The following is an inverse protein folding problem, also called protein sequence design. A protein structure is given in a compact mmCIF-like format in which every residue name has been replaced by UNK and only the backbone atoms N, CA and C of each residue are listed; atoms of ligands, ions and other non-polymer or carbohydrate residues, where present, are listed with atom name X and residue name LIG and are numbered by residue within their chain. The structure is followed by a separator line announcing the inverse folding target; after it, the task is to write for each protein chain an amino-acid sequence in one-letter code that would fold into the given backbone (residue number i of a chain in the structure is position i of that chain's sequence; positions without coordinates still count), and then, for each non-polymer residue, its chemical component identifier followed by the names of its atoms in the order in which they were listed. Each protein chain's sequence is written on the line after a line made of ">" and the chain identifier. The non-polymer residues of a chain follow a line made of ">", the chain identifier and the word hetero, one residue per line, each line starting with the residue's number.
data_IF_733084705205
#
_entry.id   IF_733084705205
#
_cell.length_a   1.000
_cell.length_b   1.000
_cell.length_c   1.000
_cell.angle_alpha   90.00
_cell.angle_beta   90.00
_cell.angle_gamma   90.00
#
_symmetry.space_group_name_H-M   'P 1'
#
loop_
_entity.id
_entity.type
_entity.pdbx_description
1 polymer ?
#
# COMPACT_ATOMS: atom_id res chain seq x y z
N UNK A 1 -18.38 3.95 -3.22
CA UNK A 1 -17.42 5.67 -2.99
C UNK A 1 -18.53 6.15 -2.19
N UNK A 2 -18.05 7.10 -1.54
CA UNK A 2 -19.12 7.88 -0.14
C UNK A 2 -19.44 9.13 -0.56
N UNK A 3 -20.40 9.64 -0.97
CA UNK A 3 -20.92 10.98 -1.15
C UNK A 3 -19.48 12.26 -0.69
N UNK A 4 -19.29 13.16 -1.23
CA UNK A 4 -18.01 14.19 -1.17
C UNK A 4 -18.31 15.19 0.03
N UNK A 5 -19.82 15.21 0.18
CA UNK A 5 -20.04 16.08 1.57
C UNK A 5 -19.72 14.92 2.73
N UNK A 6 -20.15 13.81 2.68
CA UNK A 6 -19.15 12.77 3.90
C UNK A 6 -18.01 12.96 3.89
N UNK A 7 -17.14 12.76 3.14
CA UNK A 7 -16.07 12.59 3.39
C UNK A 7 -15.34 14.12 3.68
N UNK A 8 -16.01 15.00 3.19
CA UNK A 8 -15.52 16.57 3.56
C UNK A 8 -16.10 16.91 5.31
N UNK A 9 -16.99 16.03 5.66
CA UNK A 9 -17.61 16.47 6.57
C UNK A 9 -16.24 16.18 8.00
N UNK A 10 -16.34 14.48 7.80
CA UNK A 10 -14.74 13.78 8.30
C UNK A 10 -13.71 13.98 8.31
N UNK A 11 -13.37 15.24 7.29
CA UNK A 11 -11.90 15.36 6.94
C UNK A 11 -11.81 16.88 7.90
N UNK A 12 -12.97 17.29 7.77
CA UNK A 12 -12.81 18.62 8.37
C UNK A 12 -12.95 18.57 9.66
N UNK A 13 -13.76 17.73 10.26
CA UNK A 13 -13.73 17.36 11.80
C UNK A 13 -12.62 16.45 12.20
N UNK A 14 -11.64 15.76 11.54
CA UNK A 14 -10.55 15.21 11.64
C UNK A 14 -9.29 16.18 11.88
N UNK A 15 -9.40 17.34 10.69
CA UNK A 15 -8.33 17.98 10.76
C UNK A 15 -8.14 19.11 12.09
N UNK A 16 -9.56 19.07 12.34
CA UNK A 16 -10.19 20.11 13.54
C UNK A 16 -9.73 20.13 14.48
N UNK A 17 -9.61 18.20 15.05
CA UNK A 17 -9.23 17.78 16.28
C UNK A 17 -8.05 17.45 16.44
N UNK A 18 -7.11 16.96 15.30
CA UNK A 18 -5.92 16.72 15.51
C UNK A 18 -5.20 18.30 15.75
N UNK A 19 -5.68 19.30 15.45
CA UNK A 19 -5.18 20.32 16.11
C UNK A 19 -5.67 21.42 16.90
N UNK A 20 -6.01 20.39 17.86
CA UNK A 20 -7.27 21.18 19.30
C UNK A 20 -7.79 22.56 18.67
N UNK A 21 -8.55 22.44 17.81
CA UNK A 21 -9.21 23.45 17.26
C UNK A 21 -10.81 23.64 17.96
N UNK A 22 -10.96 24.67 18.63
CA UNK A 22 -12.63 24.97 18.87
C UNK A 22 -13.32 25.00 17.54
N UNK A 23 -14.53 25.14 17.04
CA UNK A 23 -15.05 25.66 15.96
C UNK A 23 -15.41 26.82 16.06
N UNK A 24 -15.24 28.09 17.39
CA UNK A 24 -14.73 29.62 17.37
C UNK A 24 -13.68 29.69 16.66
N UNK A 25 -12.27 28.99 16.95
CA UNK A 25 -11.30 29.32 16.78
C UNK A 25 -11.04 29.27 15.00
N UNK A 26 -11.58 28.14 14.47
CA UNK A 26 -11.43 27.41 13.02
C UNK A 26 -12.70 28.95 12.54
N UNK A 27 -13.52 29.26 12.84
CA UNK A 27 -13.89 30.08 12.10
C UNK A 27 -13.17 31.45 12.05
N UNK A 28 -12.45 31.95 13.10
CA UNK A 28 -11.61 32.91 12.99
C UNK A 28 -10.41 32.53 11.80
N UNK A 29 -10.00 31.38 11.86
CA UNK A 29 -9.02 31.03 10.87
C UNK A 29 -9.10 31.16 9.02
N UNK A 30 -10.70 30.64 9.34
CA UNK A 30 -10.97 30.58 7.89
C UNK A 30 -11.90 31.18 7.28
N UNK A 31 -12.34 32.29 8.41
CA UNK A 31 -13.68 33.45 7.75
C UNK A 31 -14.97 32.64 7.42
N UNK A 32 -15.34 31.74 8.12
CA UNK A 32 -16.65 31.51 7.81
C UNK A 32 -17.00 30.79 9.06
N UNK A 33 -18.49 31.17 9.24
CA UNK A 33 -19.04 31.52 10.53
C UNK A 33 -19.13 29.62 11.19
N UNK A 34 -19.31 30.21 12.33
CA UNK A 34 -19.46 29.04 13.53
C UNK A 34 -20.15 27.97 13.37
N UNK A 35 -21.40 28.52 12.90
CA UNK A 35 -22.93 27.54 12.44
C UNK A 35 -22.44 26.67 11.95
N UNK A 36 -22.01 27.52 10.36
CA UNK A 36 -21.68 26.85 8.75
C UNK A 36 -20.79 25.78 9.14
N UNK A 37 -19.91 26.22 9.57
CA UNK A 37 -18.98 24.92 10.64
C UNK A 37 -19.23 23.58 11.19
N UNK A 38 -19.88 24.01 11.78
CA UNK A 38 -20.87 22.71 12.33
C UNK A 38 -21.90 22.16 11.80
N UNK A 39 -22.30 22.46 10.74
CA UNK A 39 -23.07 22.19 9.87
C UNK A 39 -22.48 21.57 8.35
N UNK A 40 -21.57 21.84 8.34
CA UNK A 40 -20.13 20.91 7.78
C UNK A 40 -20.18 19.87 8.30
N UNK A 41 -19.28 19.51 9.34
CA UNK A 41 -18.89 18.81 9.94
C UNK A 41 -20.04 17.68 10.81
N UNK A 42 -21.22 18.18 10.41
CA UNK A 42 -22.63 17.05 10.54
C UNK A 42 -22.72 16.55 9.28
N UNK A 43 -22.27 17.04 8.26
CA UNK A 43 -22.52 16.79 6.88
C UNK A 43 -24.20 17.55 6.37
N UNK A 44 -24.56 18.03 7.20
CA UNK A 44 -26.11 18.85 6.51
C UNK A 44 -25.63 20.01 5.78
N UNK A 45 -24.48 20.18 4.93
CA UNK A 45 -24.75 20.88 4.16
C UNK A 45 -23.60 20.91 2.77
N UNK A 46 -23.84 21.15 1.97
CA UNK A 46 -23.08 21.01 0.92
C UNK A 46 -22.57 22.63 0.50
N UNK A 47 -21.32 23.01 0.85
CA UNK A 47 -20.78 24.34 0.99
C UNK A 47 -19.67 24.71 -0.41
N UNK A 48 -20.28 25.66 -0.94
CA UNK A 48 -19.52 25.82 -2.14
C UNK A 48 -18.14 25.50 -2.42
N UNK A 49 -17.21 25.53 -3.74
CA UNK A 49 -16.23 25.34 -4.36
C UNK A 49 -15.24 26.22 -3.12
N UNK A 50 -15.67 27.64 -3.26
CA UNK A 50 -14.97 28.96 -2.72
C UNK A 50 -14.81 28.67 -1.02
N UNK A 51 -16.04 28.37 -0.43
CA UNK A 51 -16.35 27.92 0.92
C UNK A 51 -14.86 26.97 1.53
N UNK A 52 -15.27 25.58 0.78
CA UNK A 52 -14.25 24.68 0.87
C UNK A 52 -12.33 24.83 0.49
N UNK A 53 -12.35 26.18 -0.37
CA UNK A 53 -10.98 26.50 -0.51
C UNK A 53 -10.91 27.87 0.86
N UNK A 54 -11.71 28.33 1.54
CA UNK A 54 -11.44 29.03 2.78
C UNK A 54 -11.17 28.40 3.69
N UNK A 55 -11.63 26.80 3.79
CA UNK A 55 -11.24 25.99 5.15
C UNK A 55 -9.89 25.92 5.00
N UNK A 56 -9.13 25.10 3.64
CA UNK A 56 -8.27 24.85 3.16
C UNK A 56 -7.25 25.47 3.48
N UNK A 57 -6.94 27.12 3.05
CA UNK A 57 -5.89 27.88 3.30
C UNK A 57 -5.97 28.32 4.86
N UNK A 58 -7.40 28.74 5.88
CA UNK A 58 -6.92 28.67 7.45
C UNK A 58 -6.54 27.86 7.45
N UNK A 59 -6.94 26.32 7.21
CA UNK A 59 -6.37 25.35 7.68
C UNK A 59 -4.34 25.03 7.03
N UNK A 60 -4.83 25.83 6.40
CA UNK A 60 -2.91 25.73 5.82
C UNK A 60 -2.94 23.86 5.00
N UNK A 61 -3.79 23.57 4.76
CA UNK A 61 -3.69 22.04 3.99
C UNK A 61 -4.03 22.12 2.61
N UNK A 62 -3.78 20.74 2.07
CA UNK A 62 -4.14 21.26 0.77
C UNK A 62 -5.62 21.20 0.22
N UNK A 63 -6.08 21.62 -0.77
CA UNK A 63 -7.64 21.35 -0.73
C UNK A 63 -8.21 19.91 -1.20
N UNK A 64 -7.11 18.92 -1.72
CA UNK A 64 -7.56 18.04 -1.39
C UNK A 64 -7.48 16.63 -0.26
N UNK A 65 -7.06 17.31 0.90
CA UNK A 65 -6.89 16.92 2.22
C UNK A 65 -8.19 17.23 2.82
N UNK A 66 -9.29 17.76 2.06
CA UNK A 66 -10.43 17.85 2.79
C UNK A 66 -11.37 16.89 1.64
N UNK A 67 -11.34 16.76 0.41
CA UNK A 67 -11.81 16.36 -0.22
C UNK A 67 -11.89 14.64 -0.51
N UNK A 68 -10.58 14.27 -0.06
CA UNK A 68 -10.27 13.37 -0.66
C UNK A 68 -10.05 12.21 0.33
N UNK A 69 -10.29 11.23 0.82
CA UNK A 69 -10.86 10.18 1.68
C UNK A 69 -9.02 9.77 1.80
N UNK A 70 -8.99 10.49 3.59
CA UNK A 70 -7.60 9.78 3.60
C UNK A 70 -7.08 8.63 3.36
N UNK A 71 -5.93 8.36 3.92
CA UNK A 71 -5.53 6.16 3.79
C UNK A 71 -5.95 5.85 4.86
N UNK A 72 -6.72 5.05 4.60
CA UNK A 72 -7.23 4.01 5.59
C UNK A 72 -5.90 3.70 6.85
N UNK A 73 -6.37 4.00 8.44
CA UNK A 73 -4.83 3.26 9.06
C UNK A 73 -4.42 2.16 9.03
N UNK A 74 -5.59 1.01 8.19
CA UNK A 74 -5.31 -0.26 8.25
C UNK A 74 -5.91 -0.45 7.08
N UNK A 75 -4.98 -1.02 6.28
CA UNK A 75 -5.56 -2.11 5.03
C UNK A 75 -5.47 -3.38 5.06
N UNK A 76 -7.23 -4.05 5.19
CA UNK A 76 -6.86 -5.55 4.94
C UNK A 76 -6.84 -5.76 3.10
N UNK A 77 -6.01 -6.75 2.40
CA UNK A 77 -5.64 -7.54 1.27
C UNK A 77 -6.01 -8.91 1.59
N UNK A 78 -7.71 -8.97 1.00
CA UNK A 78 -8.08 -10.40 0.61
C UNK A 78 -7.23 -11.06 -0.51
N UNK A 79 -6.98 -12.30 -0.37
CA UNK A 79 -6.18 -12.88 -1.86
C UNK A 79 -7.50 -13.23 -2.92
N UNK A 80 -8.72 -13.31 -2.94
CA UNK A 80 -9.69 -13.51 -3.35
C UNK A 80 -9.94 -12.29 -4.40
N UNK A 81 -9.68 -10.96 -3.54
CA UNK A 81 -9.52 -9.74 -4.51
C UNK A 81 -8.21 -9.01 -5.37
N UNK A 82 -7.39 -9.95 -4.61
CA UNK A 82 -6.26 -8.88 -5.68
C UNK A 82 -6.45 -10.15 -7.38
N UNK A 83 -5.81 -9.22 -8.40
CA UNK A 83 -5.99 -10.08 -9.48
C UNK A 83 -4.78 -10.48 -9.42
N UNK A 84 -4.36 -11.59 -10.12
CA UNK A 84 -3.27 -12.71 -10.35
C UNK A 84 -2.66 -12.54 -11.64
N UNK A 85 -1.03 -12.51 -11.58
CA UNK A 85 -0.57 -12.58 -12.80
C UNK A 85 0.10 -14.17 -12.75
N UNK A 86 -0.37 -15.27 -13.87
CA UNK A 86 -0.52 -16.90 -14.12
C UNK A 86 0.91 -16.86 -15.01
N UNK A 87 1.50 -17.89 -14.91
CA UNK A 87 2.33 -18.37 -16.00
C UNK A 87 2.64 -20.18 -15.90
N UNK A 88 1.72 -20.41 -17.12
CA UNK A 88 1.37 -21.55 -17.04
C UNK A 88 2.51 -22.71 -17.22
N UNK A 89 3.40 -22.02 -18.07
CA UNK A 89 4.54 -23.23 -18.56
C UNK A 89 5.56 -23.26 -17.33
N UNK A 90 5.61 -22.40 -16.73
CA UNK A 90 6.84 -21.96 -15.56
C UNK A 90 5.94 -22.07 -14.49
N UNK A 91 4.27 -22.48 -14.15
CA UNK A 91 3.39 -22.98 -12.96
C UNK A 91 3.61 -22.25 -11.73
N UNK A 92 3.84 -20.65 -11.93
CA UNK A 92 3.86 -20.54 -10.71
C UNK A 92 2.59 -19.20 -10.73
N UNK A 93 2.12 -18.29 -9.78
CA UNK A 93 1.12 -17.29 -9.48
C UNK A 93 1.33 -16.33 -8.39
N UNK A 94 1.17 -15.30 -9.18
CA UNK A 94 2.01 -14.29 -8.25
C UNK A 94 0.70 -13.16 -8.05
N UNK A 95 0.67 -12.82 -6.51
CA UNK A 95 -0.24 -11.69 -6.12
C UNK A 95 0.28 -10.65 -5.40
N UNK A 96 -0.03 -9.36 -6.02
CA UNK A 96 0.45 -8.19 -5.56
C UNK A 96 -0.47 -7.15 -4.80
N UNK A 97 -0.02 -8.30 -3.44
CA UNK A 97 -0.90 -7.47 -2.16
C UNK A 97 -0.92 -6.11 -1.71
N UNK A 98 0.43 -5.77 -1.81
CA UNK A 98 0.57 -4.41 -1.48
C UNK A 98 1.63 -3.56 -2.87
N UNK A 99 0.74 -2.78 -3.88
CA UNK A 99 1.56 -2.12 -4.94
C UNK A 99 2.06 -1.40 -4.52
N UNK A 100 3.38 -0.77 -5.51
CA UNK A 100 3.85 0.18 -5.04
C UNK A 100 3.95 1.58 -4.89
N UNK A 101 4.25 1.84 -3.11
CA UNK A 101 4.16 3.25 -3.50
C UNK A 101 5.41 3.80 -2.54
N UNK A 102 5.64 5.50 -3.40
CA UNK A 102 6.22 6.32 -3.07
C UNK A 102 6.70 6.58 -1.93
N UNK A 103 5.73 6.63 -0.42
CA UNK A 103 6.22 6.91 1.30
C UNK A 103 6.13 5.60 1.93
N UNK A 104 6.16 4.49 0.98
CA UNK A 104 6.59 3.04 1.66
C UNK A 104 7.74 2.70 0.99
N UNK A 105 7.94 3.16 -0.03
CA UNK A 105 9.37 2.39 -0.76
C UNK A 105 9.49 1.11 -1.36
N UNK A 106 8.16 0.42 -0.84
CA UNK A 106 8.38 -0.97 -1.26
C UNK A 106 7.24 -1.71 -1.45
N UNK A 107 6.93 -2.58 -2.70
CA UNK A 107 6.39 -3.24 -3.10
C UNK A 107 5.91 -5.06 -2.19
N UNK A 108 4.83 -5.83 -2.54
CA UNK A 108 4.78 -7.04 -1.57
C UNK A 108 4.06 -7.74 -2.58
N UNK A 109 4.16 -8.99 -2.86
CA UNK A 109 3.69 -10.38 -3.53
C UNK A 109 3.54 -11.42 -2.53
N UNK A 110 2.62 -11.95 -2.32
CA UNK A 110 2.30 -13.50 -2.43
C UNK A 110 2.85 -14.14 -3.56
N UNK A 111 3.45 -15.01 -3.47
CA UNK A 111 3.72 -16.04 -4.88
C UNK A 111 3.74 -17.36 -4.28
N UNK A 112 3.26 -18.40 -5.16
CA UNK A 112 2.48 -19.64 -5.57
C UNK A 112 3.64 -20.39 -6.36
N UNK A 113 4.59 -21.01 -6.38
CA UNK A 113 5.00 -22.32 -7.34
C UNK A 113 4.93 -23.46 -7.40
N UNK A 114 4.29 -24.24 -8.56
CA UNK A 114 4.01 -26.23 -7.74
C UNK A 114 5.33 -26.48 -8.17
N UNK A 115 4.49 -27.56 -7.59
CA UNK A 115 5.66 -28.56 -7.77
C UNK A 115 6.79 -28.87 -8.74
N UNK A 116 8.04 -28.52 -9.21
CA UNK A 116 9.15 -28.54 -10.65
C UNK A 116 8.58 -27.02 -11.19
N UNK A 117 7.86 -26.71 -10.94
CA UNK A 117 7.60 -24.67 -11.41
C UNK A 117 9.27 -23.94 -10.83
N UNK A 118 9.17 -22.81 -11.23
CA UNK A 118 10.40 -21.85 -11.51
C UNK A 118 9.69 -19.82 -11.54
N UNK A 119 10.13 -19.32 -11.16
CA UNK A 119 10.15 -18.08 -11.68
C UNK A 119 11.69 -17.47 -11.57
N UNK A 120 11.94 -16.97 -12.66
CA UNK A 120 13.08 -16.56 -13.24
C UNK A 120 12.67 -14.65 -13.22
N UNK A 121 13.86 -13.88 -12.40
CA UNK A 121 13.44 -12.10 -12.87
C UNK A 121 14.70 -12.07 -13.04
N UNK A 122 14.57 -10.77 -14.43
CA UNK A 122 16.18 -10.19 -14.65
C UNK A 122 16.17 -9.36 -13.54
N UNK A 123 17.68 -9.12 -13.07
CA UNK A 123 17.95 -7.92 -12.52
C UNK A 123 17.04 -6.78 -12.35
N UNK A 124 16.81 -6.43 -11.39
CA UNK A 124 15.69 -4.87 -10.65
C UNK A 124 16.64 -4.15 -10.69
N UNK A 125 16.41 -2.82 -10.50
CA UNK A 125 16.91 -1.44 -10.43
C UNK A 125 18.12 -1.75 -9.42
N UNK A 126 19.55 -0.99 -10.00
CA UNK A 126 20.47 -0.78 -9.05
C UNK A 126 19.86 -0.36 -7.27
N UNK A 127 20.37 -1.05 -6.06
CA UNK A 127 20.09 -0.90 -4.95
C UNK A 127 18.92 -1.61 -4.27
N UNK A 128 18.30 -2.13 -5.66
CA UNK A 128 16.98 -2.76 -4.60
C UNK A 128 17.53 -4.21 -4.18
N UNK A 129 16.46 -4.47 -3.47
CA UNK A 129 16.72 -5.52 -2.43
C UNK A 129 15.61 -6.53 -1.91
N UNK A 130 15.06 -7.88 -1.81
CA UNK A 130 14.18 -8.24 -2.24
C UNK A 130 14.15 -9.49 -0.63
N UNK A 131 13.20 -9.08 0.29
CA UNK A 131 13.36 -9.77 1.47
C UNK A 131 11.53 -11.03 1.46
N UNK A 132 12.19 -12.31 1.18
CA UNK A 132 11.36 -13.57 1.32
C UNK A 132 11.24 -14.14 2.50
N UNK A 133 10.19 -14.65 2.50
CA UNK A 133 9.77 -15.67 3.79
C UNK A 133 8.63 -17.03 3.23
N UNK A 134 9.27 -17.91 3.69
CA UNK A 134 8.67 -19.30 2.80
C UNK A 134 7.35 -19.83 3.98
N UNK A 135 6.22 -19.81 3.45
CA UNK A 135 5.40 -20.40 4.40
C UNK A 135 5.04 -21.72 4.31
N UNK A 136 5.39 -22.74 2.83
CA UNK A 136 5.69 -24.00 2.99
C UNK A 136 5.82 -24.25 1.73
N UNK A 137 6.66 -25.50 1.07
CA UNK A 137 7.33 -26.47 -0.01
C UNK A 137 8.54 -25.79 0.51
N UNK A 138 9.50 -26.12 -0.24
CA UNK A 138 11.13 -26.17 -0.40
C UNK A 138 11.65 -25.35 -1.66
N UNK A 139 12.45 -23.99 -1.49
CA UNK A 139 12.56 -23.38 -2.28
C UNK A 139 14.24 -23.53 -2.66
N UNK A 140 14.69 -23.49 -4.21
CA UNK A 140 16.31 -23.30 -4.36
C UNK A 140 16.13 -22.16 -5.05
N UNK A 141 16.88 -21.41 -4.74
CA UNK A 141 17.38 -19.70 -4.87
C UNK A 141 18.02 -19.89 -5.60
N UNK A 142 18.48 -19.49 -7.02
CA UNK A 142 19.78 -19.28 -7.67
C UNK A 142 19.84 -17.62 -7.53
N UNK A 143 21.10 -17.14 -7.10
CA UNK A 143 21.69 -15.44 -6.85
C UNK A 143 22.79 -15.75 -7.87
N UNK A 144 22.60 -15.62 -9.14
CA UNK A 144 24.39 -15.39 -9.73
C UNK A 144 24.57 -16.82 -10.12
N UNK A 145 25.27 -16.90 -9.23
CA UNK A 145 25.92 -18.57 -9.65
C UNK A 145 26.19 -19.35 -7.92
N UNK A 146 25.55 -18.38 -7.18
CA UNK A 146 25.25 -19.32 -5.70
C UNK A 146 24.33 -19.73 -5.54
N UNK A 147 24.06 -20.87 -4.76
CA UNK A 147 22.43 -21.25 -4.57
C UNK A 147 22.08 -21.49 -2.93
N UNK A 148 20.90 -20.58 -2.63
CA UNK A 148 20.80 -21.00 -1.21
C UNK A 148 19.38 -21.87 -1.60
N UNK A 149 19.21 -23.15 -0.44
CA UNK A 149 17.72 -23.91 -0.15
C UNK A 149 17.51 -22.99 0.92
N UNK A 150 16.02 -23.14 0.82
CA UNK A 150 15.16 -22.59 2.21
C UNK A 150 14.02 -23.76 2.32
N UNK A 151 13.22 -23.82 3.02
CA UNK A 151 12.61 -24.76 3.88
C UNK A 151 11.38 -23.73 4.33
N UNK A 152 10.26 -24.50 4.91
CA UNK A 152 9.55 -23.35 5.69
C UNK A 152 9.47 -22.85 7.20
N UNK A 153 9.42 -21.35 6.66
CA UNK A 153 9.35 -21.04 8.20
C UNK A 153 10.74 -19.84 7.74
N UNK A 154 11.48 -20.36 6.63
CA UNK A 154 12.98 -19.40 6.77
C UNK A 154 12.47 -18.65 6.22
N UNK A 155 13.92 -17.44 5.99
CA UNK A 155 13.52 -15.86 5.49
C UNK A 155 15.02 -16.05 4.52
N UNK A 156 15.05 -14.80 3.84
CA UNK A 156 16.83 -14.60 3.07
C UNK A 156 16.13 -13.30 2.59
N UNK A 157 17.10 -12.49 2.78
CA UNK A 157 17.11 -11.01 1.73
C UNK A 157 18.11 -10.89 1.24
N UNK A 158 18.48 -10.33 -0.04
CA UNK A 158 19.27 -10.47 -1.12
C UNK A 158 19.46 -9.06 -1.55
N UNK A 159 20.09 -8.84 -2.48
CA UNK A 159 20.31 -8.00 -3.22
C UNK A 159 19.70 -8.44 -4.70
N UNK A 160 18.67 -8.21 -5.24
CA UNK A 160 17.85 -8.31 -6.23
C UNK A 160 17.99 -7.49 -7.65
N UNK A 161 19.24 -6.34 -7.63
CA UNK A 161 19.61 -5.64 -9.08
C UNK A 161 20.65 -7.23 -9.41
N UNK A 162 20.77 -8.10 -8.89
CA UNK A 162 21.42 -9.31 -9.55
C UNK A 162 20.59 -10.34 -10.31
N UNK A 163 20.88 -11.01 -10.91
CA UNK A 163 19.74 -11.72 -11.73
C UNK A 163 19.46 -13.23 -10.77
N UNK A 164 18.59 -13.35 -11.13
CA UNK A 164 17.53 -14.68 -10.00
C UNK A 164 17.08 -15.30 -10.25
N UNK A 165 16.47 -16.80 -9.72
CA UNK A 165 15.40 -17.62 -9.92
C UNK A 165 15.07 -18.28 -9.00
N UNK A 166 14.00 -18.52 -8.57
CA UNK A 166 13.46 -18.97 -7.64
C UNK A 166 12.59 -20.45 -8.04
N UNK A 167 13.70 -21.77 -7.69
CA UNK A 167 12.77 -22.99 -8.14
C UNK A 167 11.95 -23.73 -6.86
N UNK A 168 11.02 -24.34 -7.56
CA UNK A 168 10.32 -25.17 -6.43
C UNK A 168 11.09 -26.56 -6.70
N UNK A 169 11.38 -26.89 -5.72
CA UNK A 169 12.26 -28.58 -5.39
C UNK A 169 11.82 -29.19 -4.60
N UNK A 170 10.23 -29.69 -3.95
CA UNK A 170 9.93 -30.11 -3.02
C UNK A 170 8.41 -30.41 -3.86
N UNK A 171 8.03 -31.89 -3.32
CA UNK A 171 6.43 -31.53 -3.69
C UNK A 171 5.03 -31.23 -2.98
N UNK A 172 5.61 -30.12 -2.23
CA UNK A 172 4.58 -29.05 -1.93
C UNK A 172 4.83 -28.25 -2.48
N UNK A 173 3.09 -27.42 -2.89
CA UNK A 173 3.23 -25.95 -3.47
C UNK A 173 4.24 -25.08 -2.97
N UNK A 174 5.22 -24.32 -3.15
CA UNK A 174 6.10 -23.79 -2.64
C UNK A 174 5.40 -22.49 -1.97
N UNK A 175 5.17 -21.95 -1.20
CA UNK A 175 4.74 -20.29 -1.12
C UNK A 175 5.39 -19.20 -0.21
N UNK A 176 5.27 -18.71 -0.61
CA UNK A 176 6.27 -17.22 0.00
C UNK A 176 5.38 -15.95 0.14
N UNK A 177 6.14 -15.30 1.22
CA UNK A 177 5.92 -13.64 0.75
C UNK A 177 7.30 -13.21 0.08
N UNK A 178 7.09 -11.73 -0.78
CA UNK A 178 8.28 -11.48 -1.31
C UNK A 178 8.09 -9.73 -1.20
N UNK A 179 8.81 -9.03 -0.57
CA UNK A 179 8.84 -7.86 -0.76
C UNK A 179 9.92 -7.21 -1.65
N UNK A 180 9.81 -6.57 -2.72
CA UNK A 180 10.95 -5.66 -3.22
C UNK A 180 10.74 -4.36 -2.78
N UNK A 181 11.90 -3.72 -1.95
CA UNK A 181 12.17 -2.96 -1.65
C UNK A 181 12.96 -1.98 -2.54
N UNK A 182 12.93 -0.77 -2.99
CA UNK A 182 13.55 0.12 -3.40
C UNK A 182 14.66 1.04 -2.76
N UNK A 183 15.45 1.59 -3.28
CA UNK A 183 16.41 2.36 -2.87
C UNK A 183 16.46 3.74 -3.85
N UNK A 184 15.98 4.85 -3.14
CA UNK A 184 16.31 6.10 -3.86
C UNK A 184 17.68 6.87 -3.81
#
# INVERSE_FOLDING_TARGET
>A
MEPINLILSQNLKRLRAERKLSLDKLADLTGISKTMLGQIERGESSPSLTTVWKIANGLKVSFTSLIVEPPADAVVVRKQDVRTMEESERKYRLFPVFPYDAERGFEMYTVEIDPGGSLGSEPHREGTEELITLFSGTLELEIDSETYRLESGDSISFKADRRHEYRSVGAETLRLSMTIRYRD
#
